data_IF_238149410472
#
_entry.id   IF_238149410472
#
_cell.length_a   1.000
_cell.length_b   1.000
_cell.length_c   1.000
_cell.angle_alpha   90.00
_cell.angle_beta   90.00
_cell.angle_gamma   90.00
#
_symmetry.space_group_name_H-M   'P 1'
#
loop_
_entity.id
_entity.type
_entity.pdbx_description
1 polymer ?
#
# COMPACT_ATOMS: atom_id res chain seq x y z
N UNK A 1 -4.84 -16.21 -44.34
CA UNK A 1 -4.64 -16.59 -42.50
C UNK A 1 -3.70 -15.30 -42.51
N UNK A 2 -3.80 -13.90 -42.14
CA UNK A 2 -2.92 -13.21 -42.18
C UNK A 2 -2.42 -13.27 -40.61
N UNK A 3 -1.07 -12.60 -40.57
CA UNK A 3 -0.13 -12.64 -39.33
C UNK A 3 -1.06 -11.46 -38.26
N UNK A 4 -2.24 -10.66 -38.74
CA UNK A 4 -2.34 -10.20 -37.70
C UNK A 4 -3.95 -10.99 -36.93
N UNK A 5 -4.44 -12.02 -37.60
CA UNK A 5 -5.16 -12.53 -36.85
C UNK A 5 -5.06 -13.56 -35.74
N UNK A 6 -3.43 -13.77 -35.69
CA UNK A 6 -2.60 -14.20 -34.40
C UNK A 6 -1.85 -13.90 -33.71
N UNK A 7 -1.91 -12.31 -33.80
CA UNK A 7 -2.41 -11.29 -32.40
C UNK A 7 -3.79 -11.01 -32.12
N UNK A 8 -4.50 -11.15 -32.38
CA UNK A 8 -6.04 -11.14 -31.98
C UNK A 8 -6.03 -12.36 -30.93
N UNK A 9 -5.73 -13.24 -30.43
CA UNK A 9 -5.73 -14.27 -29.99
C UNK A 9 -4.66 -14.72 -28.87
N UNK A 10 -3.68 -13.50 -28.37
CA UNK A 10 -3.10 -13.74 -27.15
C UNK A 10 -3.95 -12.31 -25.92
N UNK A 11 -5.14 -12.62 -25.55
CA UNK A 11 -5.44 -12.34 -24.80
C UNK A 11 -5.05 -12.96 -23.46
N UNK A 12 -3.90 -12.26 -23.15
CA UNK A 12 -2.89 -12.43 -21.96
C UNK A 12 -4.15 -12.20 -20.79
N UNK A 13 -4.38 -13.67 -20.36
CA UNK A 13 -5.62 -13.94 -19.21
C UNK A 13 -4.66 -13.35 -18.15
N UNK A 14 -5.22 -12.76 -16.74
CA UNK A 14 -4.37 -12.50 -15.57
C UNK A 14 -3.76 -13.30 -14.95
N UNK A 15 -4.04 -14.63 -15.30
CA UNK A 15 -3.46 -15.87 -14.53
C UNK A 15 -1.63 -15.92 -15.03
N UNK A 16 -1.67 -15.32 -16.34
CA UNK A 16 -0.22 -15.63 -17.17
C UNK A 16 0.75 -14.45 -16.50
N UNK A 17 0.08 -13.36 -15.55
CA UNK A 17 1.14 -12.12 -15.36
C UNK A 17 1.29 -11.75 -14.19
N UNK A 18 1.03 -13.27 -13.09
CA UNK A 18 1.28 -13.15 -11.63
C UNK A 18 2.12 -14.63 -11.36
N UNK A 19 3.18 -14.36 -10.49
CA UNK A 19 3.54 -15.92 -9.82
C UNK A 19 2.36 -16.32 -9.20
N UNK A 20 2.85 -17.78 -9.06
CA UNK A 20 1.61 -18.68 -8.52
C UNK A 20 1.40 -18.63 -7.23
N UNK A 21 2.49 -18.09 -6.01
CA UNK A 21 2.10 -17.77 -4.60
C UNK A 21 1.05 -16.51 -5.27
N UNK A 22 0.83 -15.42 -5.82
CA UNK A 22 0.13 -14.82 -5.95
C UNK A 22 -1.25 -14.92 -6.16
N UNK A 23 -1.31 -15.42 -7.33
CA UNK A 23 -2.56 -16.40 -7.73
C UNK A 23 -3.04 -17.34 -7.37
N UNK A 24 -2.42 -17.97 -6.14
CA UNK A 24 -3.31 -18.89 -5.02
C UNK A 24 -3.75 -17.73 -3.96
N UNK A 25 -3.17 -16.98 -3.58
CA UNK A 25 -3.83 -15.63 -2.64
C UNK A 25 -5.05 -15.08 -3.26
N UNK A 26 -5.27 -14.43 -4.48
CA UNK A 26 -6.03 -13.80 -5.34
C UNK A 26 -7.25 -14.88 -5.65
N UNK A 27 -7.13 -16.28 -5.57
CA UNK A 27 -8.01 -17.39 -5.98
C UNK A 27 -8.38 -17.38 -4.33
N UNK A 28 -8.08 -17.60 -3.66
CA UNK A 28 -8.06 -17.80 -2.22
C UNK A 28 -9.25 -16.78 -1.23
N UNK A 29 -8.55 -15.64 -1.92
CA UNK A 29 -9.63 -14.41 -1.32
C UNK A 29 -10.81 -14.01 -2.04
N UNK A 30 -10.59 -14.57 -3.52
CA UNK A 30 -11.73 -14.54 -4.41
C UNK A 30 -13.12 -15.43 -3.95
N UNK A 31 -12.64 -16.55 -3.43
CA UNK A 31 -13.54 -17.86 -2.68
C UNK A 31 -13.89 -17.18 -1.54
N UNK A 32 -13.16 -16.80 -0.73
CA UNK A 32 -13.70 -16.30 0.69
C UNK A 32 -14.50 -14.65 0.52
N UNK A 33 -14.30 -14.14 -0.26
CA UNK A 33 -15.35 -12.91 -0.98
C UNK A 33 -16.87 -13.41 -1.22
N UNK A 34 -16.62 -14.25 -2.63
CA UNK A 34 -17.98 -15.08 -3.22
C UNK A 34 -18.94 -15.70 -1.94
N UNK A 35 -17.87 -16.69 -1.15
CA UNK A 35 -18.46 -17.59 0.12
C UNK A 35 -19.40 -16.29 0.64
N UNK A 36 -18.47 -15.07 1.66
CA UNK A 36 -18.88 -14.25 2.45
C UNK A 36 -20.04 -13.00 1.98
N UNK A 37 -20.02 -12.90 0.47
CA UNK A 37 -21.29 -12.09 -0.17
C UNK A 37 -22.24 -13.68 -0.34
N UNK A 38 -22.03 -14.36 -0.61
CA UNK A 38 -23.31 -15.49 -0.44
C UNK A 38 -24.12 -15.91 0.80
N UNK A 39 -23.01 -15.98 1.86
CA UNK A 39 -23.77 -16.12 3.26
C UNK A 39 -24.82 -15.07 3.78
N UNK A 40 -24.24 -14.00 3.11
CA UNK A 40 -24.64 -12.36 3.66
C UNK A 40 -25.88 -12.61 3.04
N UNK A 41 -26.24 -12.78 1.92
CA UNK A 41 -26.96 -12.44 1.19
C UNK A 41 -28.43 -13.44 1.51
N UNK A 42 -27.90 -14.92 1.94
CA UNK A 42 -28.51 -15.43 2.71
C UNK A 42 -29.20 -15.86 3.76
N UNK A 43 -28.46 -15.04 4.50
CA UNK A 43 -28.58 -14.46 6.19
C UNK A 43 -29.70 -13.48 5.69
N UNK A 44 -30.28 -12.47 4.91
CA UNK A 44 -30.42 -11.06 4.54
C UNK A 44 -31.77 -11.90 4.23
N UNK A 45 -31.70 -12.84 3.30
CA UNK A 45 -33.00 -13.77 2.77
C UNK A 45 -33.73 -14.26 3.96
N UNK A 46 -33.32 -14.89 4.87
CA UNK A 46 -33.99 -15.41 5.90
C UNK A 46 -34.50 -14.40 7.02
N UNK A 47 -33.66 -13.45 7.16
CA UNK A 47 -33.91 -11.85 8.57
C UNK A 47 -35.70 -11.18 7.77
N UNK A 48 -35.15 -11.20 6.18
CA UNK A 48 -36.29 -10.67 5.78
C UNK A 48 -37.87 -11.35 5.73
N UNK A 49 -37.42 -12.73 5.70
CA UNK A 49 -38.87 -14.08 6.02
C UNK A 49 -39.25 -14.15 6.93
N UNK A 50 -38.28 -13.69 8.00
CA UNK A 50 -38.91 -13.50 9.55
C UNK A 50 -39.44 -12.43 10.12
N UNK A 51 -39.04 -11.32 9.55
CA UNK A 51 -40.23 -10.13 8.92
C UNK A 51 -41.24 -10.17 8.54
N UNK A 52 -41.37 -11.00 7.54
CA UNK A 52 -42.74 -10.97 6.78
C UNK A 52 -44.02 -12.22 7.56
N UNK A 53 -43.10 -13.10 8.13
CA UNK A 53 -43.73 -14.49 8.93
C UNK A 53 -44.45 -13.61 10.20
N UNK A 54 -44.21 -13.05 11.02
CA UNK A 54 -44.04 -11.57 11.77
C UNK A 54 -45.36 -10.96 11.37
N UNK A 55 -45.10 -9.87 10.56
CA UNK A 55 -46.05 -9.61 10.20
C UNK A 55 -47.47 -10.01 9.72
N UNK A 56 -47.58 -11.39 8.94
CA UNK A 56 -48.91 -12.14 8.61
C UNK A 56 -49.41 -12.61 9.85
N UNK A 57 -48.79 -13.03 11.24
CA UNK A 57 -49.08 -13.32 12.23
C UNK A 57 -49.90 -12.54 13.31
N UNK A 58 -49.43 -11.19 13.15
CA UNK A 58 -49.37 -9.97 14.46
C UNK A 58 -49.90 -9.05 13.70
N UNK A 59 -50.20 -8.99 12.25
CA UNK A 59 -50.25 -7.17 11.77
C UNK A 59 -49.52 -6.36 11.75
N UNK A 60 -48.91 -4.98 11.29
CA UNK A 60 -48.34 -3.95 11.68
C UNK A 60 -49.38 -3.20 12.76
N UNK A 61 -48.93 -2.79 13.70
CA UNK A 61 -48.81 -1.79 15.03
C UNK A 61 -49.29 -0.65 14.63
N UNK A 62 -49.86 -0.17 14.88
CA UNK A 62 -50.44 1.76 14.80
C UNK A 62 -49.21 2.24 14.65
N UNK A 63 -47.77 1.71 14.63
CA UNK A 63 -46.74 3.01 15.04
C UNK A 63 -46.17 2.55 14.07
N UNK A 64 -46.25 1.24 13.22
CA UNK A 64 -45.81 -0.05 11.86
C UNK A 64 -44.73 -0.22 12.46
N UNK A 65 -44.36 -0.50 13.97
CA UNK A 65 -43.49 -1.70 14.80
C UNK A 65 -43.71 -3.15 14.64
N UNK A 66 -42.69 -3.52 14.86
CA UNK A 66 -42.77 -4.96 14.61
C UNK A 66 -42.14 -5.47 17.07
N UNK A 67 -43.47 -6.43 17.45
CA UNK A 67 -42.89 -6.42 18.43
C UNK A 67 -41.59 -7.84 18.71
N UNK A 68 -40.92 -8.26 17.80
CA UNK A 68 -39.52 -8.94 18.22
C UNK A 68 -38.41 -8.59 16.71
N UNK A 69 -38.99 -8.03 15.75
CA UNK A 69 -38.31 -7.82 14.18
C UNK A 69 -37.97 -6.03 14.43
N UNK A 70 -38.70 -5.27 15.00
CA UNK A 70 -39.00 -4.04 15.06
C UNK A 70 -37.98 -3.20 15.67
N UNK A 71 -38.10 -1.90 15.19
CA UNK A 71 -37.21 -1.05 15.48
C UNK A 71 -36.40 -0.45 16.77
N UNK A 72 -36.36 -1.32 17.67
CA UNK A 72 -35.31 -1.15 18.74
C UNK A 72 -33.78 -1.68 18.67
N UNK A 73 -33.29 -1.60 17.78
CA UNK A 73 -32.23 -2.38 17.72
C UNK A 73 -31.11 -2.06 16.88
N UNK A 74 -29.80 -2.31 17.72
CA UNK A 74 -28.14 -1.76 17.09
C UNK A 74 -28.22 -2.59 15.90
N UNK A 75 -28.75 -3.70 15.42
CA UNK A 75 -28.52 -4.58 14.02
C UNK A 75 -29.64 -4.61 13.71
N UNK A 76 -29.67 -4.53 12.00
CA UNK A 76 -31.15 -5.10 11.32
C UNK A 76 -30.58 -4.98 9.88
N UNK A 77 -31.45 -5.09 9.11
CA UNK A 77 -31.58 -5.91 7.73
C UNK A 77 -30.59 -4.27 7.13
N UNK A 78 -30.53 -3.03 7.70
CA UNK A 78 -29.63 -1.87 7.56
C UNK A 78 -28.34 -2.17 7.47
N UNK A 79 -28.29 -3.07 8.61
CA UNK A 79 -27.05 -2.93 8.79
C UNK A 79 -26.19 -4.43 8.33
N UNK A 80 -26.91 -5.47 7.55
CA UNK A 80 -26.96 -6.63 6.60
C UNK A 80 -26.39 -6.18 5.57
N UNK A 81 -27.51 -4.96 5.08
CA UNK A 81 -26.77 -4.64 3.83
C UNK A 81 -25.63 -3.57 3.86
N UNK A 82 -25.71 -2.58 5.03
CA UNK A 82 -23.97 -1.73 5.07
C UNK A 82 -23.11 -2.78 4.73
N UNK A 83 -22.61 -4.01 5.37
CA UNK A 83 -22.02 -4.72 5.45
C UNK A 83 -21.42 -5.66 4.11
N UNK A 84 -22.88 -5.64 3.54
CA UNK A 84 -22.56 -6.55 2.06
C UNK A 84 -21.88 -5.85 1.50
N UNK A 85 -22.60 -4.48 1.55
CA UNK A 85 -21.78 -3.25 0.46
C UNK A 85 -20.38 -3.02 0.89
N UNK A 86 -19.96 -2.82 2.15
CA UNK A 86 -18.23 -2.96 2.25
C UNK A 86 -18.02 -4.24 1.91
N UNK A 87 -18.06 -5.24 1.59
CA UNK A 87 -16.93 -6.18 1.44
C UNK A 87 -16.43 -6.05 0.19
N UNK A 88 -17.14 -5.28 -1.03
CA UNK A 88 -16.23 -4.80 -2.31
C UNK A 88 -15.20 -3.94 -1.97
N UNK A 89 -15.27 -2.92 -1.17
CA UNK A 89 -14.54 -2.08 -1.07
C UNK A 89 -12.72 -3.22 -0.02
N UNK A 90 -13.44 -4.01 0.95
CA UNK A 90 -12.35 -4.91 1.98
C UNK A 90 -11.75 -5.80 0.87
N UNK A 91 -12.51 -6.12 0.25
CA UNK A 91 -11.85 -6.97 -1.26
C UNK A 91 -10.52 -6.44 -1.64
N UNK A 92 -10.91 -4.93 -2.61
CA UNK A 92 -10.21 -4.53 -2.96
C UNK A 92 -8.88 -4.15 -2.39
N UNK A 93 -9.17 -3.45 -0.80
CA UNK A 93 -8.06 -3.15 0.23
C UNK A 93 -7.12 -4.31 0.20
N UNK A 94 -7.61 -5.81 0.61
CA UNK A 94 -6.90 -6.90 0.97
C UNK A 94 -6.01 -7.26 -0.48
N UNK A 95 -6.54 -6.93 -1.37
CA UNK A 95 -5.79 -7.63 -2.73
C UNK A 95 -4.61 -6.49 -2.60
N UNK A 96 -5.00 -5.18 -2.82
CA UNK A 96 -3.92 -4.30 -3.00
C UNK A 96 -3.00 -4.07 -1.82
N UNK A 97 -3.40 -4.57 -0.64
CA UNK A 97 -2.23 -4.19 0.35
C UNK A 97 -1.57 -5.50 0.42
N UNK A 98 -1.64 -6.73 0.17
CA UNK A 98 -0.80 -7.69 -0.24
C UNK A 98 0.06 -7.41 -1.17
N UNK A 99 0.06 -6.89 -2.35
CA UNK A 99 1.15 -6.63 -3.41
C UNK A 99 2.05 -5.46 -2.52
N UNK A 100 1.31 -4.55 -2.43
CA UNK A 100 2.20 -2.95 -1.63
C UNK A 100 2.81 -3.43 -0.65
N UNK A 101 2.23 -4.68 0.30
CA UNK A 101 3.36 -5.16 1.19
C UNK A 101 4.71 -5.85 0.73
N UNK A 102 4.13 -6.80 -0.09
CA UNK A 102 5.12 -7.92 -0.63
C UNK A 102 6.34 -7.40 -1.74
N UNK A 103 5.77 -6.55 -2.91
CA UNK A 103 6.70 -6.04 -3.45
C UNK A 103 7.09 -4.50 -3.06
N UNK A 104 6.75 -3.81 -2.38
CA UNK A 104 7.17 -2.17 -1.84
C UNK A 104 7.03 -1.75 -2.78
N UNK A 105 5.32 -1.48 -3.44
CA UNK A 105 5.50 -0.86 -4.30
C UNK A 105 4.35 0.39 -3.89
N UNK A 106 3.60 1.07 -4.44
CA UNK A 106 2.74 2.30 -3.64
C UNK A 106 1.57 2.22 -5.10
N UNK A 107 0.44 1.17 -4.39
CA UNK A 107 -0.38 1.28 -5.10
C UNK A 107 -1.68 1.87 -4.37
N UNK A 108 -2.33 2.69 -5.66
CA UNK A 108 -3.92 3.52 -4.63
C UNK A 108 -4.84 2.85 -5.22
N UNK A 109 -5.45 2.03 -3.52
CA UNK A 109 -6.46 1.25 -3.43
C UNK A 109 -8.05 2.23 -3.59
N UNK A 110 -7.96 3.29 -3.34
CA UNK A 110 -8.79 4.33 -3.55
C UNK A 110 -9.26 4.53 -4.94
N UNK A 111 -8.22 4.74 -5.51
CA UNK A 111 -8.09 4.61 -7.28
C UNK A 111 -8.80 3.47 -7.89
N UNK A 112 -8.31 2.27 -7.33
CA UNK A 112 -9.04 1.13 -7.90
C UNK A 112 -10.24 1.10 -7.42
N UNK A 113 -10.68 1.68 -6.04
CA UNK A 113 -12.19 1.24 -5.55
C UNK A 113 -13.32 2.50 -6.84
N UNK A 114 -12.47 3.34 -7.58
CA UNK A 114 -13.27 4.66 -7.77
C UNK A 114 -13.69 3.90 -9.22
N UNK A 115 -13.27 2.89 -10.19
CA UNK A 115 -12.77 2.58 -11.07
C UNK A 115 -14.22 1.03 -10.99
N UNK A 116 -13.87 0.16 -9.67
CA UNK A 116 -14.30 -0.87 -10.11
C UNK A 116 -15.94 -0.42 -9.18
N UNK A 117 -16.09 0.45 -8.17
CA UNK A 117 -17.05 0.71 -7.54
C UNK A 117 -18.11 1.43 -7.86
N UNK A 118 -19.44 1.36 -8.08
CA UNK A 118 -20.07 2.25 -8.43
C UNK A 118 -19.95 3.82 -7.43
N UNK A 119 -19.69 4.77 -8.04
CA UNK A 119 -19.66 6.07 -7.82
C UNK A 119 -21.12 6.12 -6.71
N UNK A 120 -20.90 6.83 -5.39
CA UNK A 120 -21.80 7.30 -4.67
C UNK A 120 -22.74 8.27 -5.31
N UNK A 121 -23.83 8.49 -5.32
CA UNK A 121 -24.28 9.53 -5.61
C UNK A 121 -24.82 11.16 -4.72
N UNK A 122 -24.33 12.19 -5.10
CA UNK A 122 -24.83 13.07 -4.16
C UNK A 122 -25.62 13.22 -3.05
N UNK A 123 -25.73 13.23 -1.85
CA UNK A 123 -26.67 12.58 -0.52
C UNK A 123 -27.53 13.94 -1.02
N UNK A 124 -27.18 15.18 -1.09
CA UNK A 124 -27.78 16.58 -0.62
C UNK A 124 -28.79 16.79 -2.22
N UNK A 125 -28.21 15.91 -3.13
CA UNK A 125 -28.95 16.16 -4.69
C UNK A 125 -29.59 15.03 -5.28
N UNK A 126 -29.60 13.70 -4.82
CA UNK A 126 -30.26 12.56 -5.46
C UNK A 126 -31.26 12.57 -5.19
N UNK A 127 -32.45 11.86 -5.39
CA UNK A 127 -33.76 11.16 -5.58
C UNK A 127 -33.82 10.19 -4.94
N UNK A 128 -34.63 9.72 -4.04
CA UNK A 128 -35.00 8.48 -3.28
C UNK A 128 -34.66 6.85 -4.10
N UNK A 129 -35.04 7.31 -5.31
CA UNK A 129 -34.92 6.26 -6.34
C UNK A 129 -33.48 6.14 -6.80
N UNK A 130 -32.99 7.26 -7.30
CA UNK A 130 -31.57 6.72 -7.68
C UNK A 130 -30.63 6.63 -6.69
N UNK A 131 -30.90 6.63 -4.88
CA UNK A 131 -30.41 5.95 -4.43
C UNK A 131 -30.54 4.86 -3.75
N UNK A 132 -31.71 4.29 -3.95
CA UNK A 132 -32.00 2.99 -4.00
C UNK A 132 -31.45 2.17 -5.00
N UNK A 133 -31.46 2.36 -6.02
CA UNK A 133 -30.86 2.08 -7.42
C UNK A 133 -29.49 1.68 -7.55
N UNK A 134 -28.51 2.68 -7.10
CA UNK A 134 -27.17 2.68 -6.61
C UNK A 134 -26.98 1.95 -5.46
N UNK A 135 -27.67 1.63 -4.26
CA UNK A 135 -27.66 0.49 -2.73
C UNK A 135 -27.99 -0.94 -3.93
N UNK A 136 -29.18 -1.31 -4.51
CA UNK A 136 -29.63 -2.52 -5.10
C UNK A 136 -28.38 -2.93 -5.91
N UNK A 137 -27.88 -1.90 -6.82
CA UNK A 137 -26.55 -2.06 -7.89
C UNK A 137 -25.51 -2.81 -6.91
N UNK A 138 -24.76 -1.70 -6.20
CA UNK A 138 -23.40 -2.37 -5.12
C UNK A 138 -24.28 -3.72 -4.28
N UNK A 139 -25.10 -3.77 -3.88
CA UNK A 139 -25.43 -5.39 -3.09
C UNK A 139 -25.81 -6.45 -4.56
N UNK A 140 -26.00 -6.06 -5.65
CA UNK A 140 -25.73 -6.77 -6.28
C UNK A 140 -24.72 -7.04 -6.95
N UNK A 141 -23.34 -5.84 -7.35
CA UNK A 141 -22.12 -6.33 -7.21
C UNK A 141 -21.20 -7.36 -7.12
N UNK A 142 -20.94 -8.19 -8.08
CA UNK A 142 -19.89 -9.25 -8.19
C UNK A 142 -17.77 -8.61 -9.06
N UNK A 143 -17.15 -8.45 -7.96
CA UNK A 143 -16.00 -8.44 -8.03
C UNK A 143 -15.38 -9.46 -8.34
N UNK A 144 -14.50 -9.33 -9.69
CA UNK A 144 -13.24 -10.53 -9.71
C UNK A 144 -12.35 -9.69 -9.66
N UNK A 145 -11.23 -11.04 -9.31
CA UNK A 145 -9.63 -9.97 -8.26
C UNK A 145 -9.24 -9.91 -9.63
N UNK A 146 -8.83 -10.58 -10.56
CA UNK A 146 -8.30 -10.27 -12.53
C UNK A 146 -8.79 -8.62 -12.51
N UNK A 147 -10.36 -8.16 -12.38
CA UNK A 147 -10.31 -6.44 -12.18
C UNK A 147 -9.83 -5.90 -11.07
N UNK A 148 -9.49 -6.02 -10.48
CA UNK A 148 -8.48 -5.74 -9.38
C UNK A 148 -6.86 -5.45 -9.68
N UNK A 149 -6.34 -6.94 -9.93
CA UNK A 149 -5.39 -6.73 -10.68
C UNK A 149 -4.79 -5.98 -11.72
N UNK A 150 -5.71 -5.94 -12.75
CA UNK A 150 -6.22 -4.91 -13.95
C UNK A 150 -5.73 -3.32 -13.56
N UNK A 151 -6.68 -2.95 -12.33
CA UNK A 151 -6.31 -1.96 -12.49
C UNK A 151 -5.05 -1.31 -11.18
N UNK A 152 -4.18 -2.46 -10.66
CA UNK A 152 -2.91 -2.62 -10.56
C UNK A 152 -2.00 -2.44 -11.41
N UNK A 153 -2.20 -3.00 -12.85
CA UNK A 153 -1.39 -3.05 -13.74
C UNK A 153 -1.41 -1.45 -14.51
N UNK A 154 -2.81 -1.03 -14.25
CA UNK A 154 -2.51 0.33 -15.48
C UNK A 154 -1.66 1.38 -14.12
N UNK A 155 -1.56 1.65 -13.10
CA UNK A 155 -0.95 1.93 -12.05
C UNK A 155 0.39 1.82 -12.25
N UNK A 156 1.11 0.62 -12.66
CA UNK A 156 2.47 0.18 -12.80
C UNK A 156 2.97 0.57 -14.01
N UNK A 157 2.50 1.39 -14.87
CA UNK A 157 2.61 2.12 -15.91
C UNK A 157 3.31 1.40 -17.41
N UNK A 158 3.55 -0.28 -16.76
CA UNK A 158 3.88 -0.85 -17.69
C UNK A 158 5.24 -1.60 -17.00
N UNK A 159 5.18 -1.53 -16.07
CA UNK A 159 6.30 -1.60 -15.00
C UNK A 159 5.86 -2.91 -14.47
N UNK A 160 7.01 -3.61 -14.46
CA UNK A 160 6.63 -5.26 -13.09
C UNK A 160 6.27 -4.45 -11.74
N UNK A 161 5.97 -5.23 -10.99
CA UNK A 161 5.85 -4.84 -9.24
C UNK A 161 7.30 -4.29 -9.13
N UNK A 162 8.21 -5.27 -9.18
CA UNK A 162 9.80 -4.92 -9.23
C UNK A 162 9.99 -4.00 -9.61
N UNK A 163 10.12 -3.76 -10.61
CA UNK A 163 10.52 -2.48 -11.54
C UNK A 163 9.87 -1.25 -10.55
N UNK A 164 8.77 -0.91 -10.73
CA UNK A 164 7.69 -0.04 -10.27
C UNK A 164 8.27 0.18 -8.65
N UNK A 165 8.46 -1.12 -7.96
CA UNK A 165 9.34 -0.84 -6.58
C UNK A 165 10.67 -0.06 -6.64
N UNK A 166 11.34 -0.47 -7.66
CA UNK A 166 12.78 0.01 -8.08
C UNK A 166 12.82 1.31 -8.36
N UNK A 167 12.01 1.45 -9.12
CA UNK A 167 11.85 3.01 -9.29
C UNK A 167 11.67 4.02 -8.32
N UNK A 168 10.81 3.48 -7.58
CA UNK A 168 10.01 4.97 -6.56
C UNK A 168 10.53 4.21 -5.28
N UNK A 169 11.91 3.36 -5.49
CA UNK A 169 12.55 3.67 -4.11
C UNK A 169 13.65 4.55 -4.45
N UNK A 170 13.99 4.15 -6.14
CA UNK A 170 15.19 5.72 -6.59
C UNK A 170 14.71 6.91 -6.52
N UNK A 171 13.28 7.24 -6.92
CA UNK A 171 12.39 8.68 -6.62
C UNK A 171 12.56 9.00 -5.38
N UNK A 172 12.88 8.52 -4.03
CA UNK A 172 12.82 8.69 -2.76
C UNK A 172 14.00 9.08 -2.64
N UNK A 173 14.52 7.82 -2.78
CA UNK A 173 16.73 8.39 -2.76
C UNK A 173 16.94 9.92 -3.39
N UNK A 174 16.38 10.29 -4.38
CA UNK A 174 16.74 11.14 -5.40
C UNK A 174 16.44 12.80 -4.93
N UNK A 175 15.16 12.43 -4.29
CA UNK A 175 14.14 13.64 -3.26
C UNK A 175 14.56 14.05 -2.35
N UNK A 176 15.36 12.58 -1.86
CA UNK A 176 16.00 12.92 -0.53
C UNK A 176 17.39 13.69 -0.22
N UNK A 177 17.80 13.27 -1.48
CA UNK A 177 19.28 13.66 -1.72
C UNK A 177 19.43 14.96 -2.23
N UNK A 178 18.20 15.87 -3.05
CA UNK A 178 18.26 17.47 -3.30
C UNK A 178 17.71 17.96 -2.53
N UNK A 179 18.05 19.00 -3.13
CA UNK A 179 16.49 20.40 -2.73
C UNK A 179 15.61 20.75 -3.29
N UNK A 180 14.73 21.40 -3.12
CA UNK A 180 13.67 21.95 -4.07
C UNK A 180 14.05 22.28 -4.86
N UNK A 181 15.41 23.13 -5.05
CA UNK A 181 15.54 23.91 -6.31
C UNK A 181 16.75 22.56 -7.28
N UNK A 182 16.63 21.56 -6.88
CA UNK A 182 17.25 20.15 -7.96
C UNK A 182 18.71 20.80 -7.18
N UNK A 183 18.90 21.00 -6.53
CA UNK A 183 20.72 21.14 -6.08
C UNK A 183 21.03 20.24 -5.22
N UNK A 184 22.41 19.08 -5.24
CA UNK A 184 22.46 17.91 -4.05
C UNK A 184 22.54 18.77 -3.18
N UNK A 185 22.03 18.13 -1.81
CA UNK A 185 22.25 18.00 -0.94
C UNK A 185 23.53 17.25 0.05
N UNK A 186 24.06 16.90 -1.02
CA UNK A 186 25.10 15.91 -0.68
C UNK A 186 26.77 16.09 -1.62
N UNK A 187 27.69 16.02 -1.00
CA UNK A 187 29.36 15.52 -1.28
C UNK A 187 29.74 14.58 -1.53
N UNK A 188 30.81 14.29 -2.79
CA UNK A 188 31.40 12.92 -2.68
C UNK A 188 32.68 13.18 -2.47
N UNK A 189 33.12 12.67 -1.29
CA UNK A 189 34.73 12.99 -0.90
C UNK A 189 35.30 11.58 -0.76
N UNK A 190 35.77 11.04 -1.94
CA UNK A 190 36.50 9.42 -1.94
C UNK A 190 35.27 8.20 -1.59
N UNK A 191 35.61 7.70 -0.45
CA UNK A 191 34.78 6.31 -0.55
C UNK A 191 33.16 6.92 0.83
N UNK A 192 33.48 8.32 0.44
CA UNK A 192 32.70 8.97 1.48
C UNK A 192 31.78 10.06 1.29
N UNK A 193 30.47 9.56 1.47
CA UNK A 193 29.20 10.52 0.61
C UNK A 193 28.49 11.56 2.00
N UNK A 194 28.94 12.47 1.74
CA UNK A 194 28.72 13.71 2.95
C UNK A 194 26.78 14.08 2.73
N UNK A 195 26.13 13.96 3.63
CA UNK A 195 24.71 14.39 2.95
C UNK A 195 24.77 15.55 4.43
N UNK A 196 25.13 16.82 3.89
CA UNK A 196 24.65 18.54 4.44
C UNK A 196 23.49 18.69 4.32
N UNK A 197 22.43 19.33 5.54
CA UNK A 197 21.41 20.14 5.68
C UNK A 197 19.91 19.01 6.48
N UNK A 198 20.69 19.37 7.84
CA UNK A 198 19.51 18.58 8.80
C UNK A 198 18.91 16.85 8.29
N UNK A 199 20.06 16.42 8.19
CA UNK A 199 19.79 14.71 7.90
C UNK A 199 19.71 13.89 9.35
N UNK A 200 20.24 14.42 9.96
CA UNK A 200 19.82 14.10 11.63
C UNK A 200 20.21 14.87 12.78
N UNK A 201 19.21 14.75 13.87
CA UNK A 201 19.42 15.65 14.97
C UNK A 201 19.91 15.00 16.15
N UNK A 202 20.74 16.33 16.97
CA UNK A 202 20.89 15.74 18.40
C UNK A 202 20.54 16.30 19.56
N UNK A 203 19.38 15.55 20.24
CA UNK A 203 18.94 16.28 21.33
C UNK A 203 19.77 16.11 22.48
N UNK A 204 20.51 17.03 23.57
CA UNK A 204 20.75 16.86 24.75
C UNK A 204 20.41 16.77 26.14
N UNK A 205 19.73 15.77 26.31
CA UNK A 205 19.06 15.31 27.68
C UNK A 205 19.70 14.75 28.73
N UNK A 206 19.67 15.86 29.88
CA UNK A 206 20.22 15.53 31.46
C UNK A 206 21.99 14.96 30.91
N UNK A 207 22.27 15.54 30.29
CA UNK A 207 23.57 14.81 30.04
C UNK A 207 24.00 13.49 28.82
N UNK A 208 23.25 13.50 28.43
CA UNK A 208 23.18 12.41 26.85
C UNK A 208 22.80 12.75 25.96
N UNK A 209 23.39 12.30 24.93
CA UNK A 209 23.20 12.83 23.35
C UNK A 209 22.20 11.73 23.14
N UNK A 210 20.84 12.29 22.48
CA UNK A 210 20.29 11.57 22.33
C UNK A 210 19.93 11.82 20.77
N UNK A 211 20.29 10.88 19.67
CA UNK A 211 20.30 10.94 17.96
C UNK A 211 19.27 10.16 17.77
N UNK A 212 18.68 10.73 16.30
CA UNK A 212 18.06 10.48 15.54
C UNK A 212 17.83 11.19 13.76
N UNK A 213 17.60 9.59 12.70
CA UNK A 213 17.65 10.58 11.85
C UNK A 213 16.66 10.74 10.97
N UNK A 214 16.66 11.94 10.26
CA UNK A 214 15.78 12.23 9.32
C UNK A 214 15.60 12.03 8.61
N UNK A 215 13.74 11.70 8.18
CA UNK A 215 12.82 10.65 7.42
C UNK A 215 13.23 10.58 5.78
N UNK A 216 14.26 11.63 5.27
CA UNK A 216 15.22 12.28 3.93
C UNK A 216 16.59 11.22 4.38
N UNK A 217 17.25 11.01 5.05
CA UNK A 217 18.12 10.21 5.95
C UNK A 217 17.53 8.58 5.49
N UNK A 218 16.63 8.49 6.46
CA UNK A 218 15.93 6.95 6.02
C UNK A 218 15.44 6.43 4.93
N UNK A 219 14.96 7.70 3.76
CA UNK A 219 14.84 7.23 2.38
C UNK A 219 16.37 6.65 1.87
N UNK A 220 17.48 7.55 1.83
CA UNK A 220 18.70 7.23 1.39
C UNK A 220 18.95 6.04 1.93
N UNK A 221 19.32 5.75 3.82
CA UNK A 221 19.71 4.44 3.77
C UNK A 221 18.28 3.24 3.58
N UNK A 222 17.57 3.52 2.81
CA UNK A 222 16.36 1.92 2.26
C UNK A 222 16.68 1.89 0.90
N UNK A 223 17.31 2.97 0.35
CA UNK A 223 18.58 2.66 -0.93
C UNK A 223 19.68 2.03 -0.70
N UNK A 224 20.16 2.43 0.20
CA UNK A 224 21.23 1.62 0.56
C UNK A 224 21.30 0.04 1.06
N UNK A 225 20.20 -0.31 1.68
CA UNK A 225 19.90 -1.36 2.17
C UNK A 225 19.20 -2.42 0.76
N UNK A 226 19.02 -1.87 0.06
CA UNK A 226 18.70 -2.23 -1.30
C UNK A 226 20.26 -2.67 -2.30
N UNK A 227 20.55 -1.67 -1.79
CA UNK A 227 22.03 -1.43 -3.04
C UNK A 227 23.48 -2.59 -2.36
N UNK A 228 22.70 -3.31 -1.11
CA UNK A 228 23.71 -3.96 -0.32
C UNK A 228 23.01 -5.16 -0.58
N UNK A 229 21.63 -5.79 -0.28
CA UNK A 229 21.48 -6.72 -0.36
C UNK A 229 20.42 -7.14 -1.87
N UNK A 230 19.96 -6.31 -2.79
CA UNK A 230 19.24 -6.42 -3.71
C UNK A 230 18.49 -7.19 -4.02
N UNK A 231 17.07 -6.82 -2.52
CA UNK A 231 16.15 -7.21 -2.03
C UNK A 231 15.26 -6.11 -1.30
N UNK A 232 13.47 -6.13 -1.79
CA UNK A 232 12.95 -5.01 -0.73
C UNK A 232 12.74 -5.75 0.57
N UNK A 233 12.74 -5.07 1.29
CA UNK A 233 12.64 -5.74 2.91
C UNK A 233 13.20 -6.39 3.97
N UNK A 234 14.71 -6.82 3.26
CA UNK A 234 15.77 -7.11 4.23
C UNK A 234 16.52 -6.12 4.10
N UNK A 235 16.74 -5.59 5.80
CA UNK A 235 17.94 -4.71 6.36
C UNK A 235 18.94 -5.15 6.81
N UNK A 236 20.23 -4.92 6.56
CA UNK A 236 21.77 -5.35 7.09
C UNK A 236 21.49 -5.25 8.84
N UNK A 237 22.01 -6.15 9.63
CA UNK A 237 22.21 -5.70 10.32
C UNK A 237 22.75 -4.51 10.96
N UNK A 238 22.14 -3.97 12.35
CA UNK A 238 22.26 -2.67 13.10
C UNK A 238 21.17 -1.55 12.28
N UNK A 239 20.77 -1.43 10.66
CA UNK A 239 19.83 -0.48 10.10
C UNK A 239 18.50 -0.45 11.10
N UNK A 240 18.14 -1.63 11.87
CA UNK A 240 16.82 -1.17 12.17
C UNK A 240 16.32 -0.63 13.77
N UNK A 241 18.37 -0.54 14.37
CA UNK A 241 18.19 0.75 15.23
C UNK A 241 17.83 2.00 14.53
N UNK A 242 18.25 2.32 13.55
CA UNK A 242 18.78 3.31 12.70
C UNK A 242 17.04 3.98 11.60
N UNK A 243 16.68 2.78 11.72
CA UNK A 243 14.92 3.28 10.95
C UNK A 243 13.93 2.99 11.50
N UNK A 244 14.36 3.26 13.53
CA UNK A 244 13.05 3.11 14.48
C UNK A 244 12.78 3.94 14.28
N UNK A 245 11.61 3.87 15.46
CA UNK A 245 10.80 5.53 16.25
C UNK A 245 12.10 5.89 17.44
N UNK A 246 12.96 5.36 18.34
CA UNK A 246 13.43 5.53 19.15
C UNK A 246 14.92 6.39 19.10
N UNK A 247 15.10 6.97 19.80
CA UNK A 247 16.87 7.39 19.23
C UNK A 247 17.58 7.08 19.61
N UNK A 248 19.03 7.25 19.21
CA UNK A 248 20.05 6.21 19.76
C UNK A 248 21.10 7.14 20.55
N UNK A 249 21.74 6.25 20.91
CA UNK A 249 22.95 7.12 22.24
C UNK A 249 24.00 7.10 21.69
N UNK A 250 24.33 6.54 20.33
CA UNK A 250 25.48 6.86 19.84
C UNK A 250 25.32 7.44 18.15
N UNK A 251 26.30 8.17 17.76
CA UNK A 251 26.68 9.19 16.60
C UNK A 251 26.92 8.26 15.62
N UNK A 252 27.91 6.96 15.54
CA UNK A 252 28.79 6.60 14.82
C UNK A 252 28.05 4.56 14.62
N UNK A 253 27.94 4.40 13.95
CA UNK A 253 27.77 3.26 13.12
C UNK A 253 28.04 2.06 12.77
N UNK A 254 28.74 1.21 13.20
CA UNK A 254 29.57 -0.01 12.19
C UNK A 254 28.50 -1.03 11.72
N UNK A 255 29.29 -1.48 10.23
CA UNK A 255 28.38 -2.32 9.44
C UNK A 255 28.97 -3.11 8.90
N UNK A 256 30.02 -4.36 10.08
CA UNK A 256 30.83 -5.35 9.60
C UNK A 256 30.44 -6.33 8.56
N UNK A 257 28.87 -6.74 8.58
CA UNK A 257 28.40 -7.81 7.44
C UNK A 257 28.33 -7.42 6.29
N UNK A 258 27.99 -5.97 6.40
CA UNK A 258 27.62 -5.31 4.88
C UNK A 258 29.20 -5.54 3.82
N UNK A 259 29.18 -5.69 2.93
CA UNK A 259 30.08 -5.68 1.59
C UNK A 259 30.10 -4.34 1.01
N UNK A 260 29.27 -3.62 1.24
CA UNK A 260 29.77 -1.76 0.38
C UNK A 260 29.75 -0.86 1.32
N UNK A 261 28.97 -0.73 2.33
CA UNK A 261 29.08 0.26 3.32
C UNK A 261 29.99 -0.39 4.74
N UNK A 262 30.28 0.87 5.28
CA UNK A 262 31.37 0.36 6.19
C UNK A 262 30.77 1.01 7.47
N UNK A 263 30.72 2.54 7.60
CA UNK A 263 30.12 3.14 8.68
C UNK A 263 28.88 4.28 8.16
N UNK A 264 28.33 4.36 8.92
CA UNK A 264 27.14 5.54 9.19
C UNK A 264 27.73 6.81 10.79
N UNK A 265 28.23 7.91 10.42
CA UNK A 265 27.97 9.25 11.41
C UNK A 265 27.61 9.99 11.69
N UNK A 266 26.86 10.72 12.29
CA UNK A 266 26.12 11.51 12.63
C UNK A 266 26.94 12.86 13.08
N UNK A 267 26.73 13.73 12.90
CA UNK A 267 27.10 15.17 13.58
C UNK A 267 26.09 15.90 14.07
N UNK A 268 26.71 16.96 15.38
CA UNK A 268 25.95 18.05 15.83
C UNK A 268 25.33 19.26 14.45
N UNK A 269 25.58 19.48 14.15
CA UNK A 269 25.22 20.44 13.01
C UNK A 269 24.39 19.88 11.45
N UNK A 270 23.57 18.32 12.16
CA UNK A 270 22.96 17.73 11.35
C UNK A 270 23.38 17.22 10.02
N UNK A 271 25.06 16.84 9.72
CA UNK A 271 25.64 16.35 8.52
C UNK A 271 25.45 14.52 9.12
N UNK A 272 25.08 13.98 7.87
CA UNK A 272 25.72 12.56 8.19
C UNK A 272 25.77 12.44 7.14
N UNK A 273 27.50 11.47 7.36
CA UNK A 273 28.45 10.76 6.57
C UNK A 273 27.63 9.46 6.16
N UNK A 274 27.91 8.94 5.15
CA UNK A 274 28.24 7.13 4.71
C UNK A 274 29.35 6.94 4.42
N UNK A 275 29.97 5.96 5.00
CA UNK A 275 31.20 5.83 4.22
C UNK A 275 30.86 4.19 3.38
N UNK A 276 31.42 4.19 1.93
CA UNK A 276 31.41 2.91 1.84
C UNK A 276 32.80 2.25 1.82
N UNK A 277 33.14 1.19 1.15
CA UNK A 277 34.40 0.08 1.16
C UNK A 277 35.38 0.28 0.02
N UNK A 278 34.81 1.55 -0.69
CA UNK A 278 35.63 1.87 -1.55
C UNK A 278 34.80 3.58 -2.36
N UNK A 279 35.58 4.31 -3.09
CA UNK A 279 35.44 5.33 -3.90
C UNK A 279 34.29 4.84 -4.68
N UNK A 280 34.94 3.38 -5.56
CA UNK A 280 34.40 3.28 -6.95
C UNK A 280 32.64 2.79 -6.25
N UNK A 281 32.62 2.37 -5.18
CA UNK A 281 31.19 1.76 -4.71
C UNK A 281 30.00 2.90 -4.58
N UNK A 282 31.28 3.80 -3.47
CA UNK A 282 29.83 5.55 -3.25
C UNK A 282 30.07 5.83 -4.79
N UNK A 283 30.72 5.90 -5.17
CA UNK A 283 30.17 6.69 -6.92
C UNK A 283 28.78 5.60 -7.42
N UNK A 284 28.87 4.61 -7.64
CA UNK A 284 27.55 3.68 -8.11
C UNK A 284 26.60 3.47 -7.26
N UNK A 285 26.48 3.82 -6.15
CA UNK A 285 25.40 4.07 -5.28
C UNK A 285 24.81 5.58 -5.28
N UNK A 286 26.11 6.57 -5.62
CA UNK A 286 24.94 7.94 -5.94
C UNK A 286 24.98 7.76 -7.23
N UNK A 287 25.35 7.42 -8.43
CA UNK A 287 24.45 7.43 -9.83
C UNK A 287 23.32 6.64 -9.59
N UNK A 288 23.08 5.61 -9.23
CA UNK A 288 22.21 4.71 -9.40
C UNK A 288 21.16 5.29 -8.22
N UNK A 289 21.34 5.55 -7.44
CA UNK A 289 20.36 6.26 -6.25
C UNK A 289 19.95 7.41 -6.11
N UNK A 290 21.03 8.29 -6.33
CA UNK A 290 21.12 9.56 -5.78
C UNK A 290 20.96 10.49 -6.90
N UNK A 291 21.37 10.34 -7.65
CA UNK A 291 21.37 11.13 -9.21
C UNK A 291 20.56 10.54 -10.11
N UNK A 292 19.22 9.78 -9.92
CA UNK A 292 18.69 9.25 -10.94
C UNK A 292 17.53 10.21 -11.15
N UNK A 293 18.11 10.67 -12.84
CA UNK A 293 16.97 11.27 -13.66
C UNK A 293 16.09 10.19 -14.16
N UNK A 294 14.81 10.69 -14.16
CA UNK A 294 13.57 10.22 -14.40
C UNK A 294 13.17 10.55 -15.76
#
# INVERSE_FOLDING_TARGET
MGLLDKLEQVEIKADSRLPEDDLMFCETQQQAYDESCRALREIRQQWKKAIQAQRDLLGIGQDGSLPYFGSNYRFGITDLNRELEKFHSRFISELTQHFNEKYSVTISTDAIKEHLIPAEPDPYRCDMDTSKEYHRNLRALSLHYEDVVDQMFIQLDGLSFVERAYQELRIKCYKAAHSYNDKPSYDSKGDTLRFGGYFCTCDENWGREDWSLADRMKDVLAGVAHFETNTFGCKPAGFSELLGYSDVSTSVFQFPDCQKLIQLRMFKNGRVDLKFKTASIAKEFAETYLDYSC
#
